data_IF_364846679599
#
_entry.id   IF_364846679599
#
_cell.length_a   1.000
_cell.length_b   1.000
_cell.length_c   1.000
_cell.angle_alpha   90.00
_cell.angle_beta   90.00
_cell.angle_gamma   90.00
#
_symmetry.space_group_name_H-M   'P 1'
#
loop_
_entity.id
_entity.type
_entity.pdbx_description
1 polymer ?
#
# COMPACT_ATOMS: atom_id res chain seq x y z
N UNK A 1 -14.45 11.37 20.64
CA UNK A 1 -13.60 11.61 19.54
C UNK A 1 -12.49 10.58 20.40
N UNK A 2 -12.19 9.61 19.90
CA UNK A 2 -10.81 8.54 20.03
C UNK A 2 -9.54 8.64 19.23
N UNK A 3 -8.81 9.00 19.16
CA UNK A 3 -7.35 9.40 18.32
C UNK A 3 -6.20 8.54 18.62
N UNK A 4 -6.12 7.34 17.76
CA UNK A 4 -5.00 6.46 17.56
C UNK A 4 -3.90 7.08 16.63
N UNK A 5 -2.71 6.77 17.66
CA UNK A 5 -1.57 6.92 17.18
C UNK A 5 -0.50 6.15 16.76
N UNK A 6 -0.17 5.94 15.36
CA UNK A 6 0.69 4.61 15.03
C UNK A 6 2.10 5.37 15.24
N UNK A 7 2.91 4.14 16.15
CA UNK A 7 4.52 3.88 16.13
C UNK A 7 5.00 3.91 14.86
N UNK A 8 6.40 4.61 14.72
CA UNK A 8 7.28 4.46 13.70
C UNK A 8 7.54 3.21 13.36
N UNK A 9 7.76 2.80 12.07
CA UNK A 9 8.18 1.42 11.40
C UNK A 9 8.76 1.69 10.17
N UNK A 10 9.09 0.28 9.78
CA UNK A 10 9.80 -0.14 8.63
C UNK A 10 8.86 -0.09 7.37
N UNK A 11 8.73 0.83 6.63
CA UNK A 11 7.90 0.12 4.94
C UNK A 11 8.32 -0.52 4.17
N UNK A 12 8.30 -1.42 3.21
CA UNK A 12 8.45 -1.40 1.95
C UNK A 12 7.19 -0.80 1.42
N UNK A 13 7.13 0.20 -0.24
CA UNK A 13 6.86 0.87 -1.04
C UNK A 13 6.33 0.46 -2.22
N UNK A 14 5.40 0.43 -1.87
CA UNK A 14 4.67 -0.33 -3.51
C UNK A 14 4.22 1.18 -4.24
N UNK A 15 4.32 1.02 -5.82
CA UNK A 15 2.98 1.75 -6.39
C UNK A 15 2.47 1.29 -7.34
N UNK A 16 0.95 1.47 -6.82
CA UNK A 16 -0.13 0.72 -8.14
C UNK A 16 -0.76 1.76 -8.62
N UNK A 17 -0.37 1.65 -10.24
CA UNK A 17 -0.53 2.52 -11.25
C UNK A 17 -1.61 1.77 -12.09
N UNK A 18 -2.63 2.60 -12.53
CA UNK A 18 -3.42 2.13 -13.46
C UNK A 18 -4.90 2.56 -12.95
N UNK A 19 -5.58 2.34 -13.91
CA UNK A 19 -7.26 2.34 -13.27
C UNK A 19 -7.57 1.63 -12.17
N UNK A 20 -8.21 3.14 -11.02
CA UNK A 20 -9.02 2.80 -9.85
C UNK A 20 -10.19 1.71 -9.88
N UNK A 21 -10.32 1.17 -8.78
CA UNK A 21 -9.55 0.52 -7.70
C UNK A 21 -8.95 -0.53 -8.39
N UNK A 22 -8.88 -0.63 -9.71
CA UNK A 22 -8.49 -2.03 -9.97
C UNK A 22 -6.97 -2.57 -10.03
N UNK A 23 -6.41 -1.20 -9.91
CA UNK A 23 -4.68 -1.41 -9.73
C UNK A 23 -3.82 -1.49 -8.40
N UNK A 24 -4.95 -0.82 -7.37
CA UNK A 24 -4.75 -1.05 -6.08
C UNK A 24 -5.07 -2.68 -5.70
N UNK A 25 -5.82 -3.59 -6.46
CA UNK A 25 -6.66 -4.93 -5.80
C UNK A 25 -5.46 -5.73 -6.70
N UNK A 26 -4.92 -5.75 -7.83
CA UNK A 26 -3.64 -5.91 -8.63
C UNK A 26 -2.33 -6.13 -7.77
N UNK A 27 -2.13 -5.11 -7.43
CA UNK A 27 -1.00 -4.62 -6.43
C UNK A 27 -0.91 -5.63 -5.14
N UNK A 28 -1.76 -5.50 -4.61
CA UNK A 28 -2.32 -6.25 -3.73
C UNK A 28 -1.79 -8.18 -3.94
N UNK A 29 -3.09 -8.42 -4.81
CA UNK A 29 -2.80 -9.74 -4.88
C UNK A 29 -0.56 -10.06 -5.49
N UNK A 30 0.02 -8.69 -6.19
CA UNK A 30 1.03 -9.37 -6.65
C UNK A 30 1.74 -9.23 -4.90
N UNK A 31 1.33 -9.02 -3.97
CA UNK A 31 2.45 -8.57 -2.85
C UNK A 31 2.65 -9.65 -2.03
N UNK A 32 1.01 -10.66 -1.91
CA UNK A 32 0.61 -11.32 -0.99
C UNK A 32 1.37 -12.85 -1.96
N UNK A 33 1.33 -13.14 -3.31
CA UNK A 33 1.92 -14.02 -4.32
C UNK A 33 4.06 -13.61 -3.31
N UNK A 34 4.09 -12.36 -2.88
CA UNK A 34 5.76 -12.44 -2.48
C UNK A 34 5.84 -12.63 -1.01
N UNK A 35 4.40 -12.99 0.07
CA UNK A 35 4.15 -13.14 0.77
C UNK A 35 5.67 -13.65 1.59
N UNK A 36 6.19 -14.60 1.53
CA UNK A 36 7.31 -15.52 1.96
C UNK A 36 8.56 -14.95 1.90
N UNK A 37 8.79 -13.75 1.26
CA UNK A 37 9.74 -12.85 0.34
C UNK A 37 9.76 -11.66 1.18
N UNK A 38 9.10 -11.36 1.85
CA UNK A 38 8.76 -9.89 2.41
C UNK A 38 8.95 -9.44 3.40
N UNK A 39 9.29 -10.82 4.96
CA UNK A 39 9.55 -10.83 5.95
C UNK A 39 8.37 -9.39 6.49
N UNK A 40 7.07 -9.64 6.66
CA UNK A 40 6.33 -8.78 7.20
C UNK A 40 6.08 -8.84 8.09
N UNK A 41 6.05 -7.73 8.96
CA UNK A 41 5.94 -7.44 10.60
C UNK A 41 4.64 -7.92 10.96
N UNK A 42 3.64 -7.26 9.94
CA UNK A 42 2.34 -7.43 10.06
C UNK A 42 0.91 -6.73 11.28
N UNK A 43 2.06 -5.32 11.60
CA UNK A 43 2.00 -3.92 12.28
C UNK A 43 0.71 -3.39 12.24
N UNK A 44 0.94 -2.70 10.80
CA UNK A 44 0.05 -1.78 10.34
C UNK A 44 0.41 -1.63 8.99
N UNK A 45 -0.29 -2.00 7.79
CA UNK A 45 -0.05 -1.02 6.44
C UNK A 45 -1.12 -0.22 6.14
N UNK A 46 -0.85 0.60 5.18
CA UNK A 46 -1.98 1.62 4.57
C UNK A 46 -1.62 2.34 3.15
N UNK A 47 -2.40 3.32 2.75
CA UNK A 47 -2.23 3.43 1.00
C UNK A 47 -2.73 4.70 0.92
N UNK A 48 -1.63 5.33 0.45
CA UNK A 48 -1.75 7.08 -0.05
C UNK A 48 -2.09 7.12 -1.14
N UNK A 49 -3.46 7.73 -0.74
CA UNK A 49 -4.69 8.30 -1.77
C UNK A 49 -4.20 9.75 -1.93
N UNK A 50 -3.15 10.08 -2.62
CA UNK A 50 -2.69 11.79 -2.80
C UNK A 50 -3.10 12.21 -3.99
N UNK A 51 -2.46 13.29 -4.85
CA UNK A 51 -3.55 14.04 -6.03
C UNK A 51 -3.42 13.26 -6.90
N UNK A 52 -2.96 12.30 -7.07
CA UNK A 52 -2.74 11.53 -8.40
C UNK A 52 -3.57 10.63 -8.22
N UNK A 53 -4.59 9.97 -7.72
CA UNK A 53 -5.27 9.10 -7.21
C UNK A 53 -6.52 8.89 -8.50
N UNK A 54 -6.64 10.22 -8.93
CA UNK A 54 -7.82 10.45 -10.01
C UNK A 54 -7.64 10.83 -11.33
N UNK A 55 -6.57 10.58 -11.95
CA UNK A 55 -6.12 10.44 -13.33
C UNK A 55 -6.46 9.52 -14.19
N UNK A 56 -7.35 8.59 -13.84
CA UNK A 56 -7.82 7.49 -15.08
C UNK A 56 -6.68 6.65 -14.73
N UNK A 57 -6.15 5.65 -15.91
CA UNK A 57 -5.36 4.83 -16.31
C UNK A 57 -3.62 5.87 -15.99
N UNK A 58 -3.73 6.95 -15.79
CA UNK A 58 -2.88 7.14 -15.36
C UNK A 58 -2.65 7.52 -13.35
N UNK A 59 -3.88 7.17 -12.92
CA UNK A 59 -3.96 7.00 -11.55
C UNK A 59 -2.70 6.08 -10.97
N UNK A 60 -2.05 7.15 -9.78
CA UNK A 60 -0.72 6.36 -8.46
C UNK A 60 -1.39 6.58 -7.15
N UNK A 61 -1.30 5.24 -6.85
CA UNK A 61 -1.60 5.15 -5.17
C UNK A 61 -0.72 4.62 -4.42
N UNK A 62 0.56 4.86 -3.69
CA UNK A 62 1.22 4.40 -2.72
C UNK A 62 0.62 3.68 -1.89
N UNK A 63 1.68 2.02 -2.09
CA UNK A 63 0.77 1.18 -0.66
C UNK A 63 2.04 0.91 0.23
N UNK A 64 2.31 1.12 1.65
CA UNK A 64 3.13 0.91 2.60
C UNK A 64 3.13 -0.24 3.70
N UNK A 65 3.59 -1.39 2.95
CA UNK A 65 3.40 -2.51 4.18
C UNK A 65 4.78 -3.19 5.07
N UNK A 66 4.16 -2.99 6.18
CA UNK A 66 5.31 -3.07 7.37
C UNK A 66 6.17 -4.36 6.92
N UNK A 67 7.27 -4.25 7.33
CA UNK A 67 8.48 -4.83 7.42
C UNK A 67 9.86 -4.81 8.37
N UNK A 68 10.00 -6.64 8.54
CA UNK A 68 10.41 -6.57 9.62
C UNK A 68 12.22 -5.77 9.77
#
# INVERSE_FOLDING_TARGET
>A
MIGQEFQPENFKKFIAKGEMPKAVDDTWINIWEQDENLNRKYTYDFELYGANCNKGTDSEVEIFVAVK
#
